data_IF_032886237861
#
_entry.id   IF_032886237861
#
_cell.length_a   1.000
_cell.length_b   1.000
_cell.length_c   1.000
_cell.angle_alpha   90.00
_cell.angle_beta   90.00
_cell.angle_gamma   90.00
#
_symmetry.space_group_name_H-M   'P 1'
#
loop_
_entity.id
_entity.type
_entity.pdbx_description
1 polymer ?
#
# COMPACT_ATOMS: atom_id res chain seq x y z
N UNK A 1 3.30 13.97 -10.64
CA UNK A 1 4.74 13.49 -9.89
C UNK A 1 5.86 13.62 -11.34
N UNK A 2 6.64 15.08 -11.28
CA UNK A 2 7.68 14.95 -12.31
C UNK A 2 8.63 14.44 -12.37
N UNK A 3 9.32 13.40 -13.45
CA UNK A 3 10.44 13.24 -13.42
C UNK A 3 11.19 13.94 -13.54
N UNK A 4 12.31 14.37 -12.71
CA UNK A 4 13.53 14.86 -12.43
C UNK A 4 14.41 15.25 -13.82
N UNK A 5 14.18 14.24 -14.48
CA UNK A 5 15.45 14.16 -15.71
C UNK A 5 14.82 14.76 -17.07
N UNK A 6 13.62 14.55 -17.63
CA UNK A 6 12.91 15.34 -18.32
C UNK A 6 11.49 15.49 -18.75
N UNK A 7 11.12 15.87 -17.61
CA UNK A 7 10.07 16.41 -16.59
C UNK A 7 8.74 15.91 -17.53
N UNK A 8 8.45 14.38 -17.32
CA UNK A 8 7.37 14.46 -17.97
C UNK A 8 6.40 13.28 -17.02
N UNK A 9 5.26 13.56 -16.70
CA UNK A 9 4.50 12.88 -15.54
C UNK A 9 3.58 12.08 -16.16
N UNK A 10 2.77 10.58 -15.43
CA UNK A 10 2.17 9.80 -15.85
C UNK A 10 1.61 9.66 -14.33
N UNK A 11 0.04 9.86 -14.31
CA UNK A 11 -0.15 8.84 -13.22
C UNK A 11 -0.59 7.69 -13.45
N UNK A 12 -0.15 6.64 -12.43
CA UNK A 12 -0.24 5.10 -12.48
C UNK A 12 -1.16 4.72 -11.98
N UNK A 13 -2.36 5.65 -11.16
CA UNK A 13 -3.73 5.06 -10.27
C UNK A 13 -5.18 6.45 -10.69
N UNK A 14 -5.73 5.57 -10.38
CA UNK A 14 -6.82 6.85 -10.07
C UNK A 14 -6.89 7.88 -8.90
N UNK A 15 -6.19 7.17 -7.77
CA UNK A 15 -6.57 7.61 -6.52
C UNK A 15 -5.24 7.19 -5.82
N UNK A 16 -4.43 7.75 -5.13
CA UNK A 16 -3.49 7.39 -3.78
C UNK A 16 -3.09 8.39 -3.00
N UNK A 17 -2.67 8.14 -1.99
CA UNK A 17 -2.53 9.20 -0.91
C UNK A 17 -0.86 8.38 -0.68
N UNK A 18 -0.38 8.22 0.66
CA UNK A 18 0.63 7.59 1.21
C UNK A 18 1.44 6.40 0.31
N UNK A 19 2.49 6.74 -0.71
CA UNK A 19 3.13 5.83 -1.64
C UNK A 19 4.52 5.84 -1.11
N UNK A 20 4.52 3.75 -1.07
CA UNK A 20 6.18 3.58 -0.90
C UNK A 20 7.02 2.94 -1.83
N UNK A 21 8.06 2.98 -2.31
CA UNK A 21 8.75 2.55 -3.45
C UNK A 21 10.44 2.06 -3.04
N UNK A 22 10.62 1.83 -1.62
CA UNK A 22 11.81 1.11 -1.12
C UNK A 22 11.80 -0.24 -0.96
N UNK A 23 11.45 -0.68 -1.89
CA UNK A 23 10.92 -2.10 -1.92
C UNK A 23 11.82 -2.23 -3.08
N UNK A 24 13.40 -2.22 -2.62
CA UNK A 24 14.69 -2.57 -3.60
C UNK A 24 14.67 -3.72 -4.35
N UNK A 25 14.57 -4.92 -3.18
CA UNK A 25 14.82 -6.09 -3.94
C UNK A 25 13.44 -6.89 -4.62
N UNK A 26 12.07 -5.79 -5.13
CA UNK A 26 11.20 -6.13 -5.83
C UNK A 26 11.13 -4.45 -6.77
N UNK A 27 12.01 -4.21 -7.26
CA UNK A 27 12.00 -2.67 -8.43
C UNK A 27 10.86 -2.42 -9.05
N UNK A 28 10.47 -1.30 -9.94
CA UNK A 28 9.31 -1.35 -10.68
C UNK A 28 8.08 -1.27 -9.82
N UNK A 29 8.25 -1.21 -8.59
CA UNK A 29 6.50 -1.03 -8.37
C UNK A 29 6.59 -0.39 -6.73
N UNK A 30 5.71 0.65 -6.77
CA UNK A 30 4.87 1.60 -5.83
C UNK A 30 4.05 1.00 -4.89
N UNK A 31 3.73 1.00 -3.62
CA UNK A 31 2.98 0.44 -2.92
C UNK A 31 2.35 1.56 -2.33
N UNK A 32 0.91 1.61 -2.28
CA UNK A 32 0.15 2.55 -2.16
C UNK A 32 -1.11 2.38 -1.38
N UNK A 33 -1.89 3.19 -0.71
CA UNK A 33 -3.04 3.15 -0.30
C UNK A 33 -3.72 4.45 -0.92
N UNK A 34 -5.11 3.58 -1.22
CA UNK A 34 -6.15 5.22 -1.33
C UNK A 34 -6.74 5.08 0.04
N UNK A 35 -7.32 5.84 0.49
CA UNK A 35 -7.44 6.67 2.16
C UNK A 35 -9.20 7.46 2.03
N UNK A 36 -9.19 8.01 0.39
CA UNK A 36 -10.29 8.50 0.33
C UNK A 36 -11.28 9.10 -0.65
N UNK A 37 -10.84 8.25 -1.63
CA UNK A 37 -11.57 7.76 -2.88
C UNK A 37 -11.18 7.16 -4.28
N UNK A 38 -11.97 6.66 -4.74
CA UNK A 38 -11.61 5.68 -5.99
C UNK A 38 -11.65 4.52 -5.95
N UNK A 39 -11.31 3.48 -6.65
CA UNK A 39 -11.92 1.80 -6.81
C UNK A 39 -11.02 1.00 -5.74
N UNK A 40 -9.85 1.75 -5.11
CA UNK A 40 -9.15 1.09 -4.14
C UNK A 40 -9.24 1.69 -2.44
N UNK A 41 -10.33 2.54 -2.23
CA UNK A 41 -10.58 2.82 -0.67
C UNK A 41 -10.49 1.97 0.36
N UNK A 42 -9.62 2.11 0.61
CA UNK A 42 -9.44 0.64 2.14
C UNK A 42 -8.92 -0.23 2.06
N UNK A 43 -8.31 0.24 0.44
CA UNK A 43 -7.02 -1.39 0.26
C UNK A 43 -5.29 -0.85 -0.22
N UNK A 44 -4.74 -1.94 0.32
CA UNK A 44 -3.07 -1.20 0.13
C UNK A 44 -3.14 -1.90 -1.54
N UNK A 45 -2.50 -1.42 -2.58
CA UNK A 45 -1.91 -2.03 -3.46
C UNK A 45 -0.94 -1.58 -4.13
N UNK A 46 -0.32 -2.68 -4.86
CA UNK A 46 0.99 -2.45 -5.04
C UNK A 46 0.36 -2.21 -7.02
N UNK A 47 1.59 -1.02 -7.34
CA UNK A 47 1.40 -0.52 -8.97
C UNK A 47 2.69 -0.77 -9.71
N UNK A 48 2.52 -0.86 -10.91
CA UNK A 48 3.85 -1.17 -11.43
C UNK A 48 4.05 0.55 -12.26
N UNK A 49 5.19 0.40 -12.10
CA UNK A 49 5.79 1.98 -12.30
C UNK A 49 6.50 1.57 -13.85
N UNK A 50 5.37 1.53 -14.61
CA UNK A 50 5.49 1.46 -16.27
C UNK A 50 5.34 2.59 -17.42
N UNK A 51 6.32 3.12 -18.29
CA UNK A 51 5.57 4.38 -19.11
C UNK A 51 4.82 4.07 -20.18
N UNK A 52 5.17 2.52 -20.44
CA UNK A 52 4.12 2.01 -21.40
C UNK A 52 3.19 1.82 -20.88
N UNK A 53 1.66 1.52 -21.73
CA UNK A 53 0.66 1.13 -21.20
C UNK A 53 0.06 1.55 -20.25
N UNK A 54 -1.24 0.36 -19.82
CA UNK A 54 -1.79 0.90 -18.36
C UNK A 54 -0.69 -0.20 -17.22
N UNK A 55 -0.57 0.77 -16.51
CA UNK A 55 0.25 -0.41 -15.08
C UNK A 55 -0.81 -1.76 -14.41
N UNK A 56 -0.12 -2.61 -14.30
CA UNK A 56 -0.50 -3.80 -13.24
C UNK A 56 -0.55 -3.65 -11.75
N UNK A 57 -1.89 -3.57 -11.54
CA UNK A 57 -2.25 -2.82 -10.43
C UNK A 57 -2.87 -4.48 -9.08
N UNK A 58 -1.51 -4.93 -8.38
CA UNK A 58 -1.98 -6.06 -7.10
C UNK A 58 -2.77 -5.51 -6.11
N UNK A 59 -3.73 -5.85 -5.73
CA UNK A 59 -5.01 -5.85 -4.31
C UNK A 59 -4.14 -6.68 -3.22
N UNK A 60 -3.40 -5.94 -1.98
CA UNK A 60 -2.56 -6.97 -1.09
C UNK A 60 -3.09 -6.78 0.29
N UNK A 61 -3.76 -5.73 0.60
CA UNK A 61 -5.01 -6.30 1.48
C UNK A 61 -5.99 -5.27 1.88
N UNK A 62 -6.82 -5.82 2.38
CA UNK A 62 -8.09 -4.56 2.97
C UNK A 62 -7.74 -4.08 4.20
N UNK A 63 -7.83 -2.65 4.74
CA UNK A 63 -7.55 -2.39 5.87
C UNK A 63 -8.42 -1.13 6.34
N UNK A 64 -9.60 -0.76 6.32
CA UNK A 64 -10.93 -0.27 6.31
C UNK A 64 -10.57 0.67 7.40
N UNK A 65 -11.26 1.59 7.48
CA UNK A 65 -11.30 2.98 8.32
C UNK A 65 -12.68 3.98 8.55
N UNK A 66 -13.32 3.94 9.82
CA UNK A 66 -14.18 4.45 9.90
C UNK A 66 -13.46 6.24 9.98
N UNK A 67 -14.09 6.81 9.18
CA UNK A 67 -13.60 8.57 8.78
C UNK A 67 -14.20 9.36 9.62
N UNK A 68 -13.35 9.39 11.22
CA UNK A 68 -14.14 9.97 12.20
C UNK A 68 -12.71 10.29 13.48
N UNK A 69 -12.35 11.60 13.30
CA UNK A 69 -11.64 11.73 14.08
C UNK A 69 -10.10 11.84 13.55
N UNK A 70 -9.34 11.54 14.07
CA UNK A 70 -7.94 10.87 13.25
C UNK A 70 -8.01 10.28 11.90
N UNK A 71 -7.41 10.50 10.86
CA UNK A 71 -7.80 9.56 9.77
C UNK A 71 -6.75 8.50 9.82
N UNK A 72 -6.94 7.21 9.36
CA UNK A 72 -5.99 6.45 9.54
C UNK A 72 -5.43 6.23 8.30
N UNK A 73 -3.92 6.36 8.32
CA UNK A 73 -3.03 5.66 6.58
C UNK A 73 -2.37 5.26 6.55
N UNK A 74 -2.30 4.20 6.05
CA UNK A 74 -0.57 3.70 5.94
C UNK A 74 0.29 5.02 5.49
N UNK A 75 2.25 4.39 6.44
CA UNK A 75 2.50 5.33 5.73
C UNK A 75 3.33 5.03 4.78
N UNK A 76 3.05 4.59 3.90
CA UNK A 76 4.05 4.30 2.76
C UNK A 76 5.39 3.18 3.09
N UNK A 77 5.84 2.81 4.61
CA UNK A 77 6.42 2.22 4.91
C UNK A 77 6.39 0.93 4.30
N UNK A 78 7.24 -0.15 3.42
CA UNK A 78 7.47 -1.37 2.90
C UNK A 78 8.65 -1.84 3.50
N UNK A 79 8.64 -3.05 3.46
CA UNK A 79 10.07 -4.16 3.08
C UNK A 79 10.56 -4.33 2.25
N UNK A 80 11.80 -3.96 1.95
CA UNK A 80 13.12 -4.67 0.98
C UNK A 80 12.37 -5.13 -0.67
N UNK A 81 12.28 -6.39 0.55
CA UNK A 81 11.65 -7.38 -0.69
C UNK A 81 9.85 -7.32 -1.17
N UNK A 82 9.47 -5.81 -0.60
CA UNK A 82 7.76 -5.91 -0.83
C UNK A 82 6.78 -6.63 -0.26
N UNK A 83 7.08 -7.70 0.92
CA UNK A 83 6.38 -8.63 1.62
C UNK A 83 5.54 -8.11 2.45
N UNK A 84 5.95 -6.94 3.20
CA UNK A 84 5.15 -6.46 4.50
C UNK A 84 5.55 -5.25 4.50
N UNK A 85 4.42 -4.61 5.21
CA UNK A 85 4.10 -3.14 5.25
C UNK A 85 3.38 -2.73 6.46
N UNK A 86 3.33 -1.44 6.82
CA UNK A 86 3.22 -1.18 7.89
C UNK A 86 2.12 -0.02 7.31
N UNK A 87 0.40 -0.35 8.26
CA UNK A 87 -0.63 -0.22 7.56
C UNK A 87 -1.11 0.70 9.35
N UNK A 88 -2.22 1.56 9.34
CA UNK A 88 -3.07 2.19 10.41
C UNK A 88 -4.75 2.19 10.22
N UNK A 89 -5.11 1.44 11.04
CA UNK A 89 -6.58 0.93 10.88
C UNK A 89 -7.29 1.38 12.35
N UNK A 90 -8.73 1.40 12.18
CA UNK A 90 -9.73 2.06 13.54
C UNK A 90 -10.80 0.55 13.22
N UNK A 91 -10.48 -0.60 11.93
CA UNK A 91 -11.29 -1.38 11.47
C UNK A 91 -12.58 -1.31 11.02
N UNK A 92 -12.91 0.46 10.93
CA UNK A 92 -14.35 0.88 10.97
C UNK A 92 -15.16 0.95 11.67
N UNK A 93 -14.46 1.06 13.02
CA UNK A 93 -15.12 1.06 14.41
C UNK A 93 -15.07 2.62 14.65
N UNK A 94 -16.29 3.38 14.85
CA UNK A 94 -16.19 4.63 14.90
C UNK A 94 -15.68 5.50 16.31
N UNK A 95 -15.76 4.77 17.37
CA UNK A 95 -15.20 4.96 18.56
C UNK A 95 -14.09 3.99 18.51
N UNK A 96 -13.46 3.11 17.57
CA UNK A 96 -12.11 2.85 17.58
C UNK A 96 -10.88 3.62 17.85
N UNK A 97 -9.94 2.74 18.98
CA UNK A 97 -8.73 3.29 18.48
C UNK A 97 -7.58 3.05 17.65
N UNK A 98 -7.52 4.14 16.59
CA UNK A 98 -6.24 3.73 15.38
C UNK A 98 -4.86 3.50 16.38
N UNK A 99 -4.58 2.39 15.57
CA UNK A 99 -4.19 1.60 15.66
C UNK A 99 -2.51 0.75 14.74
N UNK A 100 -1.68 0.71 14.80
CA UNK A 100 -0.83 0.46 13.64
C UNK A 100 -0.31 -1.41 13.67
N UNK A 101 -0.38 -1.32 12.72
CA UNK A 101 0.20 -3.13 12.24
C UNK A 101 0.83 -3.50 11.15
N UNK A 102 1.60 -4.56 11.31
CA UNK A 102 2.73 -4.70 10.15
C UNK A 102 1.71 -6.10 9.81
N UNK A 103 1.51 -5.64 8.00
CA UNK A 103 1.24 -6.34 7.72
C UNK A 103 2.01 -7.66 6.25
N UNK A 104 1.96 -9.12 6.93
CA UNK A 104 2.77 -9.74 5.74
C UNK A 104 1.60 -10.60 5.18
N UNK A 105 2.23 -10.43 3.44
CA UNK A 105 1.74 -11.08 2.71
C UNK A 105 2.39 -12.04 1.96
N UNK A 106 3.42 -12.79 2.91
CA UNK A 106 3.91 -14.20 2.79
C UNK A 106 2.96 -14.98 2.56
N UNK A 107 3.38 -15.80 1.48
CA UNK A 107 2.51 -17.15 1.29
C UNK A 107 2.43 -18.14 2.84
N UNK A 108 1.22 -18.48 3.06
CA UNK A 108 1.27 -19.46 4.42
C UNK A 108 2.05 -20.57 4.65
N UNK A 109 2.63 -21.26 3.32
CA UNK A 109 3.33 -22.17 3.33
C UNK A 109 4.85 -22.08 4.22
N UNK A 110 4.87 -20.73 4.43
CA UNK A 110 6.43 -20.73 4.95
C UNK A 110 6.54 -20.43 7.00
N UNK A 111 5.14 -20.60 6.87
CA UNK A 111 4.94 -20.39 8.60
C UNK A 111 4.84 -21.37 8.99
N UNK A 112 4.20 -22.57 8.34
CA UNK A 112 4.86 -24.46 8.90
C UNK A 112 5.87 -25.00 9.43
N UNK A 113 7.01 -23.87 8.52
CA UNK A 113 8.48 -24.19 9.15
C UNK A 113 9.02 -24.13 10.78
N UNK A 114 8.35 -22.89 10.96
CA UNK A 114 8.59 -22.43 12.84
C UNK A 114 8.39 -23.34 13.82
N UNK A 115 7.18 -24.75 13.85
CA UNK A 115 6.83 -25.49 14.56
C UNK A 115 7.17 -26.84 14.41
N UNK A 116 8.73 -27.50 14.61
CA UNK A 116 9.38 -28.42 14.41
C UNK A 116 10.43 -28.15 15.59
#
# INVERSE_FOLDING_TARGET
MRRLRDGKEKALCPSGSHTGTRNTHRPGWAYIQSTHKGPYVDEVIAVELTWEGDPVIERLAYIPNARVGYMSETHGAVSFDGRKFCAVSNWAITDGQVQAYVVDISDDSTRKRLSQ
#
